data_IF_536125519791
#
_entry.id   IF_536125519791
#
_cell.length_a   1.000
_cell.length_b   1.000
_cell.length_c   1.000
_cell.angle_alpha   90.00
_cell.angle_beta   90.00
_cell.angle_gamma   90.00
#
_symmetry.space_group_name_H-M   'P 1'
#
loop_
_entity.id
_entity.type
_entity.pdbx_description
1 polymer ?
#
# COMPACT_ATOMS: atom_id res chain seq x y z
N UNK A 1 -4.69 15.97 -29.86
CA UNK A 1 -5.51 16.60 -29.12
C UNK A 1 -4.79 15.24 -27.68
N UNK A 2 -4.70 16.18 -26.20
CA UNK A 2 -4.74 16.09 -25.15
C UNK A 2 -5.36 14.85 -24.61
N UNK A 3 -5.53 13.28 -24.06
CA UNK A 3 -6.46 12.81 -23.68
C UNK A 3 -7.45 13.35 -22.37
N UNK A 4 -8.80 13.62 -22.50
CA UNK A 4 -9.34 14.17 -20.74
C UNK A 4 -9.57 13.23 -19.82
N UNK A 5 -9.33 12.29 -20.34
CA UNK A 5 -9.72 11.10 -19.50
C UNK A 5 -8.59 9.69 -19.93
N UNK A 6 -8.84 9.21 -18.06
CA UNK A 6 -7.81 7.68 -18.36
C UNK A 6 -8.44 7.40 -19.21
N UNK A 7 -7.47 6.07 -20.23
CA UNK A 7 -8.25 4.98 -20.99
C UNK A 7 -8.59 4.09 -20.08
N UNK A 8 -9.98 3.19 -20.60
CA UNK A 8 -10.01 1.30 -19.66
C UNK A 8 -8.53 1.10 -19.51
N UNK A 9 -8.13 0.82 -20.00
CA UNK A 9 -6.72 -0.31 -20.21
C UNK A 9 -5.84 0.80 -19.06
N UNK A 10 -5.56 2.16 -18.89
CA UNK A 10 -4.61 2.75 -18.01
C UNK A 10 -5.29 2.49 -16.66
N UNK A 11 -6.85 2.87 -16.56
CA UNK A 11 -7.58 1.94 -15.35
C UNK A 11 -7.29 1.27 -14.76
N UNK A 12 -7.77 0.14 -15.85
CA UNK A 12 -7.31 -1.62 -15.18
C UNK A 12 -5.48 -1.98 -14.85
N UNK A 13 -5.11 -1.08 -15.63
CA UNK A 13 -3.39 -1.54 -15.17
C UNK A 13 -3.07 -0.35 -14.37
N UNK A 14 -3.46 0.31 -13.71
CA UNK A 14 -3.48 1.38 -12.16
C UNK A 14 -4.69 0.25 -11.00
N UNK A 15 -5.57 -0.20 -11.42
CA UNK A 15 -6.03 -0.89 -10.59
C UNK A 15 -5.00 -2.18 -10.56
N UNK A 16 -5.03 -3.16 -11.04
CA UNK A 16 -4.12 -4.22 -11.15
C UNK A 16 -2.65 -3.89 -10.45
N UNK A 17 -1.77 -2.94 -10.71
CA UNK A 17 -0.61 -2.27 -9.65
C UNK A 17 -1.33 -2.24 -8.58
N UNK A 18 -2.75 -1.67 -8.27
CA UNK A 18 -3.31 -1.56 -6.48
C UNK A 18 -2.88 -2.88 -6.26
N UNK A 19 -3.37 -3.35 -6.83
CA UNK A 19 -4.02 -4.99 -5.85
C UNK A 19 -2.90 -6.11 -6.03
N UNK A 20 -1.64 -5.81 -6.94
CA UNK A 20 -0.61 -6.26 -6.83
C UNK A 20 0.55 -6.11 -5.41
N UNK A 21 0.64 -4.56 -5.35
CA UNK A 21 1.08 -4.05 -3.91
C UNK A 21 0.36 -4.56 -2.62
N UNK A 22 -1.30 -4.70 -2.73
CA UNK A 22 -1.27 -5.49 -1.62
C UNK A 22 -1.11 -7.10 -1.16
N UNK A 23 -1.14 -7.57 -2.85
CA UNK A 23 -0.85 -9.26 -2.75
C UNK A 23 0.35 -9.26 -2.08
N UNK A 24 1.22 -8.76 -2.57
CA UNK A 24 3.08 -8.37 -2.68
C UNK A 24 3.23 -8.26 -1.19
N UNK A 25 2.77 -7.64 -0.75
CA UNK A 25 2.74 -6.81 1.31
C UNK A 25 2.51 -8.24 1.95
N UNK A 26 0.90 -8.67 1.68
CA UNK A 26 0.43 -9.95 2.09
C UNK A 26 1.32 -11.02 2.05
N UNK A 27 2.00 -11.44 0.62
CA UNK A 27 3.10 -12.43 0.33
C UNK A 27 4.18 -12.42 0.97
N UNK A 28 5.05 -11.06 1.55
CA UNK A 28 6.37 -10.84 1.99
C UNK A 28 7.22 -10.62 0.56
N UNK A 29 6.98 -10.64 -0.15
CA UNK A 29 7.83 -10.76 -1.66
C UNK A 29 8.06 -9.15 -1.66
N UNK A 30 8.56 -8.86 -0.98
CA UNK A 30 9.06 -7.46 -0.53
C UNK A 30 10.09 -6.54 -1.81
N UNK A 31 10.81 -7.23 -3.03
CA UNK A 31 11.60 -6.62 -3.90
C UNK A 31 10.31 -7.02 -4.92
N UNK A 32 9.59 -7.47 -4.62
CA UNK A 32 8.23 -7.31 -5.86
C UNK A 32 7.28 -5.98 -5.56
N UNK A 33 7.71 -6.10 -4.06
CA UNK A 33 6.74 -4.57 -3.84
C UNK A 33 7.97 -3.28 -4.13
N UNK A 34 8.95 -3.19 -4.33
CA UNK A 34 9.88 -2.37 -4.52
C UNK A 34 9.71 -1.88 -5.86
N UNK A 35 9.53 -3.31 -6.72
CA UNK A 35 9.26 -2.85 -8.64
C UNK A 35 8.23 -1.94 -8.72
N UNK A 36 7.01 -2.21 -8.41
CA UNK A 36 5.92 -1.18 -8.27
C UNK A 36 5.98 0.12 -8.42
N UNK A 37 7.29 0.45 -8.00
CA UNK A 37 7.14 1.75 -7.83
C UNK A 37 8.67 2.47 -9.05
N UNK A 38 8.54 3.89 -8.90
CA UNK A 38 9.47 4.07 -9.88
C UNK A 38 10.86 4.33 -9.08
N UNK A 39 11.98 4.44 -9.40
CA UNK A 39 13.16 4.41 -9.18
C UNK A 39 13.65 5.56 -7.72
N UNK A 40 13.27 6.93 -8.46
CA UNK A 40 12.90 8.00 -7.46
C UNK A 40 11.95 8.20 -6.44
N UNK A 41 11.12 7.12 -6.50
CA UNK A 41 9.42 7.25 -5.60
C UNK A 41 9.38 7.13 -4.01
N UNK A 42 8.60 7.77 -4.09
CA UNK A 42 8.49 7.96 -2.22
C UNK A 42 7.08 7.72 -1.91
N UNK A 43 7.25 6.99 -0.38
CA UNK A 43 6.63 6.33 0.16
C UNK A 43 6.34 6.93 1.81
N UNK A 44 5.38 7.63 2.17
CA UNK A 44 5.12 8.44 3.23
C UNK A 44 4.10 7.27 4.02
N UNK A 45 4.64 7.23 5.26
CA UNK A 45 3.63 6.46 5.92
C UNK A 45 3.44 7.32 7.46
N UNK A 46 2.21 6.58 8.08
CA UNK A 46 1.89 7.19 9.34
C UNK A 46 2.60 6.51 9.99
N UNK A 47 2.56 6.91 11.61
CA UNK A 47 2.88 6.26 12.81
C UNK A 47 2.14 6.39 13.96
N UNK A 48 1.02 5.53 13.93
CA UNK A 48 0.24 5.05 14.98
C UNK A 48 0.73 4.64 15.94
N UNK A 49 0.14 4.68 16.82
CA UNK A 49 -0.80 5.64 17.58
C UNK A 49 -0.21 7.16 17.06
N UNK A 50 0.89 7.55 17.24
CA UNK A 50 1.36 8.93 17.61
C UNK A 50 0.29 9.93 16.16
N UNK A 51 0.60 9.58 15.13
CA UNK A 51 0.11 9.88 14.08
C UNK A 51 -0.65 9.09 13.09
N UNK A 52 -1.37 9.63 12.61
CA UNK A 52 -2.05 9.03 11.39
C UNK A 52 -2.24 9.40 10.33
N UNK A 53 -2.08 10.79 10.07
CA UNK A 53 -1.23 11.03 9.27
C UNK A 53 -0.03 10.61 8.54
N UNK A 54 0.29 10.92 7.02
CA UNK A 54 1.82 10.84 6.37
C UNK A 54 2.89 11.50 7.16
N UNK A 55 3.77 10.77 8.13
CA UNK A 55 4.95 11.80 7.83
C UNK A 55 6.28 11.15 8.18
N UNK A 56 5.88 9.79 7.83
CA UNK A 56 7.51 9.14 7.61
C UNK A 56 7.82 9.05 6.21
N UNK A 57 8.51 9.46 5.61
CA UNK A 57 9.20 9.58 3.93
C UNK A 57 10.26 8.78 3.87
N UNK A 58 10.11 7.43 2.70
CA UNK A 58 11.37 6.47 2.32
C UNK A 58 11.33 7.01 1.38
N UNK A 59 12.12 7.20 0.47
CA UNK A 59 12.49 7.16 -0.60
C UNK A 59 13.67 6.69 -1.89
N UNK A 60 13.40 6.17 -2.53
CA UNK A 60 13.70 4.78 -3.63
C UNK A 60 13.50 3.65 -2.97
N UNK A 61 13.51 3.02 -3.88
CA UNK A 61 13.16 1.35 -3.83
C UNK A 61 13.43 0.52 -3.03
N UNK A 62 14.68 0.95 -2.43
CA UNK A 62 15.31 -0.04 -1.79
C UNK A 62 14.82 0.67 -0.10
N UNK A 63 14.73 2.09 -0.09
CA UNK A 63 14.36 2.36 1.54
C UNK A 63 12.66 1.74 1.70
N UNK A 64 12.05 1.92 0.93
CA UNK A 64 10.97 1.58 0.54
C UNK A 64 10.33 -0.10 0.45
N UNK A 65 11.21 -0.95 0.33
CA UNK A 65 11.51 -2.33 0.49
C UNK A 65 11.19 -2.34 2.12
N UNK A 66 12.58 -2.01 2.31
CA UNK A 66 12.66 -1.71 4.11
C UNK A 66 11.73 -1.47 5.04
N UNK A 67 10.78 -0.05 4.51
CA UNK A 67 9.84 0.17 5.40
C UNK A 67 8.95 -0.64 5.12
N UNK A 68 8.15 -1.55 4.05
CA UNK A 68 7.55 -2.20 3.97
C UNK A 68 7.61 -3.89 4.49
N UNK A 69 8.97 -4.05 4.72
CA UNK A 69 9.18 -5.36 5.36
C UNK A 69 9.47 -5.32 6.66
N UNK A 70 8.87 -4.28 7.76
CA UNK A 70 8.05 -4.33 9.23
C UNK A 70 7.21 -4.91 9.42
N UNK A 71 6.17 -5.43 8.20
CA UNK A 71 4.97 -6.48 8.64
C UNK A 71 5.58 -7.55 8.84
N UNK A 72 6.85 -7.74 8.21
CA UNK A 72 7.33 -9.69 8.29
C UNK A 72 7.60 -9.96 9.81
N UNK A 73 7.46 -8.69 10.62
CA UNK A 73 7.40 -8.87 12.23
C UNK A 73 6.29 -9.91 12.70
N UNK A 74 4.83 -9.09 11.86
CA UNK A 74 3.43 -9.94 12.27
C UNK A 74 3.19 -11.12 11.80
N UNK A 75 2.56 -12.23 12.43
CA UNK A 75 2.29 -12.99 12.06
C UNK A 75 1.69 -13.00 10.87
N UNK A 76 1.13 -12.64 10.52
CA UNK A 76 0.25 -11.68 8.85
C UNK A 76 -0.40 -11.08 8.73
N UNK A 77 -0.50 -10.17 7.41
CA UNK A 77 -1.26 -9.28 7.21
C UNK A 77 -2.51 -9.48 5.58
N UNK A 78 -3.50 -8.94 6.56
CA UNK A 78 -4.62 -8.82 4.59
C UNK A 78 -5.10 -7.27 4.49
N UNK A 79 -4.41 -7.22 3.41
CA UNK A 79 -4.91 -5.78 2.40
C UNK A 79 -6.41 -5.56 1.81
N UNK A 80 -7.35 -5.40 2.15
CA UNK A 80 -8.24 -5.38 1.21
C UNK A 80 -8.78 -3.86 1.17
N UNK A 81 -8.62 -3.99 -0.41
CA UNK A 81 -8.47 -3.11 -1.36
C UNK A 81 -10.30 -2.79 -1.62
N UNK A 82 -11.01 -1.35 -0.94
CA UNK A 82 -12.38 -1.74 -1.00
C UNK A 82 -12.87 -0.57 -1.80
N UNK A 83 -12.22 0.45 -2.04
CA UNK A 83 -12.58 1.64 -3.52
C UNK A 83 -11.06 1.78 -3.81
N UNK A 84 -11.26 2.64 -5.16
CA UNK A 84 -9.99 3.01 -5.86
C UNK A 84 -10.74 4.48 -7.14
N UNK A 85 -10.36 5.40 -6.65
CA UNK A 85 -10.54 6.26 -7.86
C UNK A 85 -9.48 6.53 -8.75
N UNK A 86 -9.84 7.47 -9.45
CA UNK A 86 -8.19 7.24 -10.93
C UNK A 86 -8.32 8.47 -11.48
N UNK A 87 -7.43 9.82 -11.88
CA UNK A 87 -7.58 10.91 -12.94
C UNK A 87 -6.52 10.88 -13.64
N UNK A 88 -6.44 11.57 -14.53
CA UNK A 88 -5.29 12.56 -15.08
C UNK A 88 -4.17 12.98 -14.01
N UNK A 89 -3.15 12.80 -14.31
CA UNK A 89 -2.35 13.83 -13.45
C UNK A 89 -2.00 14.84 -14.26
N UNK A 90 -1.14 15.96 -13.57
CA UNK A 90 -1.26 17.62 -13.85
C UNK A 90 -0.62 17.17 -15.24
N UNK A 91 0.45 16.81 -15.51
CA UNK A 91 1.33 16.62 -16.92
C UNK A 91 0.85 14.96 -17.69
N UNK A 92 1.33 15.07 -18.82
CA UNK A 92 1.13 13.73 -19.64
C UNK A 92 1.61 12.56 -19.07
N UNK A 93 1.32 11.30 -19.13
CA UNK A 93 1.81 10.14 -18.33
C UNK A 93 1.73 9.91 -17.34
N UNK A 94 1.09 11.23 -16.66
CA UNK A 94 1.24 10.72 -15.02
C UNK A 94 -0.57 10.41 -14.91
N UNK A 95 -0.75 10.09 -13.85
CA UNK A 95 -1.67 9.65 -13.02
C UNK A 95 -2.25 9.77 -11.86
N UNK A 96 -3.09 10.16 -10.90
CA UNK A 96 -3.56 10.40 -9.62
C UNK A 96 -4.89 9.56 -9.04
N UNK A 97 -4.09 8.57 -7.95
CA UNK A 97 -5.51 8.12 -7.25
C UNK A 97 -5.40 8.19 -6.02
N UNK A 98 -7.18 7.56 -5.29
CA UNK A 98 -7.27 7.13 -3.92
C UNK A 98 -7.66 6.30 -3.65
N UNK A 99 -7.00 5.43 -3.02
CA UNK A 99 -7.41 3.99 -3.16
C UNK A 99 -7.32 3.81 -1.41
N UNK A 100 -9.26 3.59 -0.90
CA UNK A 100 -9.45 2.35 0.41
C UNK A 100 -8.58 1.53 0.53
N UNK A 101 -8.58 1.26 1.68
CA UNK A 101 -7.85 -0.23 2.36
C UNK A 101 -8.58 -0.73 3.59
N UNK A 102 -9.00 -1.65 3.70
CA UNK A 102 -8.76 -2.34 5.27
C UNK A 102 -7.30 -3.15 5.27
N UNK A 103 -6.32 -2.57 6.08
CA UNK A 103 -5.87 -3.62 6.71
C UNK A 103 -5.37 -3.89 7.85
N UNK A 104 -5.58 -5.49 7.83
CA UNK A 104 -5.42 -6.23 8.74
C UNK A 104 -3.79 -6.80 9.28
N UNK A 105 -3.53 -6.72 10.71
CA UNK A 105 -2.69 -7.13 11.17
C UNK A 105 -2.59 -8.04 12.39
N UNK A 106 -2.17 -9.00 12.23
CA UNK A 106 -2.60 -10.17 12.98
C UNK A 106 -1.06 -10.43 13.68
N UNK A 107 -1.36 -10.33 15.02
CA UNK A 107 -0.21 -10.32 15.86
C UNK A 107 -0.13 -10.93 17.09
N UNK A 108 0.37 -11.68 18.11
CA UNK A 108 0.45 -12.16 19.35
C UNK A 108 0.89 -10.64 20.36
N UNK A 109 -0.49 -10.53 21.03
CA UNK A 109 -0.41 -10.14 22.19
C UNK A 109 -0.09 -10.24 23.99
N UNK A 110 1.01 -10.60 24.07
CA UNK A 110 0.71 -11.83 25.15
C UNK A 110 0.20 -12.77 25.00
N UNK A 111 -0.71 -13.64 25.96
CA UNK A 111 -1.13 -14.67 25.41
C UNK A 111 -2.30 -14.73 24.34
N UNK A 112 -2.63 -14.08 24.02
CA UNK A 112 -4.01 -13.50 23.06
C UNK A 112 -3.38 -13.07 21.68
N UNK A 113 -4.30 -13.95 20.86
CA UNK A 113 -4.51 -13.11 19.40
C UNK A 113 -4.94 -11.94 19.04
N UNK A 114 -4.22 -11.30 18.63
CA UNK A 114 -5.24 -9.85 17.89
C UNK A 114 -5.30 -9.47 16.47
N UNK A 115 -6.20 -8.51 15.99
CA UNK A 115 -6.09 -7.93 14.66
C UNK A 115 -6.33 -6.43 14.92
N UNK A 116 -5.27 -6.35 14.79
CA UNK A 116 -5.28 -4.47 14.86
C UNK A 116 -5.26 -3.69 13.43
N UNK A 117 -6.75 -3.38 12.99
CA UNK A 117 -7.65 -3.38 11.64
C UNK A 117 -6.64 -1.68 11.87
N UNK A 118 -6.33 -1.36 10.51
CA UNK A 118 -5.99 0.28 9.39
C UNK A 118 -7.06 0.45 8.49
N UNK A 119 -8.13 1.30 9.08
CA UNK A 119 -8.97 1.67 7.79
C UNK A 119 -8.39 3.00 7.56
N UNK A 120 -6.99 2.89 6.43
CA UNK A 120 -6.68 3.93 5.81
C UNK A 120 -6.60 4.60 4.25
N UNK A 121 -6.60 5.03 3.73
CA UNK A 121 -6.60 5.66 2.29
C UNK A 121 -5.14 5.76 2.01
N UNK A 122 -5.07 5.38 0.37
CA UNK A 122 -3.78 5.74 -0.02
C UNK A 122 -3.79 7.56 -0.64
N UNK A 123 -2.98 7.98 -0.93
CA UNK A 123 -2.69 9.19 -1.92
C UNK A 123 -2.07 9.24 -3.05
N UNK A 124 -1.93 8.69 -4.06
CA UNK A 124 -1.20 7.67 -5.14
C UNK A 124 -0.82 8.74 -6.10
N UNK A 125 -0.02 9.05 -6.67
CA UNK A 125 1.05 9.65 -7.70
C UNK A 125 1.25 8.52 -8.76
N UNK A 126 1.01 8.26 -9.82
CA UNK A 126 1.76 7.04 -10.78
C UNK A 126 2.16 7.81 -11.79
N UNK A 127 3.24 7.48 -12.57
CA UNK A 127 3.99 7.59 -14.00
C UNK A 127 4.00 6.50 -14.93
N UNK A 128 3.47 6.64 -15.94
CA UNK A 128 3.84 5.83 -17.13
C UNK A 128 5.57 6.13 -17.67
N UNK A 129 6.24 5.01 -17.39
CA UNK A 129 7.47 4.52 -17.79
C UNK A 129 7.43 3.40 -18.85
N UNK A 130 7.99 2.20 -18.57
CA UNK A 130 7.77 1.15 -19.99
C UNK A 130 6.63 0.57 -19.49
N UNK A 131 5.70 0.63 -17.97
CA UNK A 131 4.36 0.32 -17.84
C UNK A 131 3.91 1.44 -16.61
N UNK A 132 2.77 1.78 -16.15
CA UNK A 132 2.86 1.97 -15.11
C UNK A 132 3.31 2.01 -13.39
N UNK A 133 3.35 2.90 -13.27
CA UNK A 133 4.06 3.00 -11.70
C UNK A 133 4.15 3.80 -10.41
N UNK A 134 3.88 3.46 -9.23
CA UNK A 134 4.10 4.47 -8.12
C UNK A 134 5.08 5.15 -8.15
N UNK A 135 4.94 6.54 -8.36
CA UNK A 135 5.95 7.58 -8.02
C UNK A 135 5.45 8.17 -6.50
N UNK A 136 4.87 8.05 -6.02
CA UNK A 136 4.52 8.67 -4.63
C UNK A 136 3.56 7.93 -4.05
N UNK A 137 3.13 7.06 -2.98
CA UNK A 137 2.19 7.22 -2.11
C UNK A 137 1.96 7.62 -0.84
N UNK A 138 1.29 8.11 -0.23
CA UNK A 138 1.14 8.50 1.23
C UNK A 138 -0.50 7.98 1.70
N UNK A 139 -0.02 6.94 2.69
CA UNK A 139 -0.83 6.67 3.73
C UNK A 139 -1.69 7.51 4.57
N UNK A 140 -2.74 7.85 5.38
CA UNK A 140 -3.62 8.82 5.73
C UNK A 140 -4.37 7.01 6.59
N UNK A 141 -4.15 7.14 7.76
CA UNK A 141 -5.15 5.88 8.73
C UNK A 141 -6.31 7.14 9.29
N UNK A 142 -7.46 6.42 9.19
CA UNK A 142 -8.68 7.09 9.45
C UNK A 142 -9.42 6.46 10.82
N UNK A 143 -8.79 5.08 10.86
CA UNK A 143 -9.10 5.03 12.34
C UNK A 143 -8.28 3.28 12.61
N UNK A 144 -7.92 3.23 13.96
CA UNK A 144 -7.55 2.10 14.30
C UNK A 144 -8.38 1.23 14.98
N UNK A 145 -8.87 0.00 15.17
CA UNK A 145 -9.39 -0.54 15.58
C UNK A 145 -8.60 -1.98 16.51
N UNK A 146 -8.75 -2.74 17.29
CA UNK A 146 -7.88 -3.82 17.99
C UNK A 146 -9.13 -4.85 18.68
N UNK A 147 -8.96 -6.21 17.72
CA UNK A 147 -9.82 -7.20 18.26
C UNK A 147 -9.65 -8.31 18.18
N UNK A 148 -9.85 -8.95 19.29
CA UNK A 148 -9.30 -10.36 19.84
C UNK A 148 -9.67 -11.44 18.20
N UNK A 149 -8.30 -12.08 18.72
CA UNK A 149 -8.91 -13.23 16.96
C UNK A 149 -8.84 -14.75 17.83
N UNK A 150 -9.60 -15.49 17.46
CA UNK A 150 -9.11 -16.86 17.99
C UNK A 150 -8.15 -17.79 17.30
N UNK A 151 -7.94 -17.66 16.21
CA UNK A 151 -6.93 -18.55 15.01
C UNK A 151 -6.32 -17.97 13.79
N UNK A 152 -5.54 -17.39 13.87
CA UNK A 152 -4.22 -16.97 12.72
C UNK A 152 -3.46 -18.03 12.10
N UNK A 153 -3.38 -18.08 10.97
CA UNK A 153 -2.26 -19.18 9.76
C UNK A 153 -1.67 -18.14 9.78
N UNK A 154 -0.47 -19.19 9.83
CA UNK A 154 1.08 -18.70 10.23
C UNK A 154 1.80 -18.57 8.34
N UNK A 155 2.65 -17.97 7.97
CA UNK A 155 3.33 -18.28 7.19
C UNK A 155 4.11 -19.50 7.24
N UNK A 156 4.21 -20.27 6.34
CA UNK A 156 5.14 -21.42 5.93
C UNK A 156 6.84 -20.64 6.29
N UNK A 157 6.93 -21.33 7.02
CA UNK A 157 8.16 -20.99 6.99
C UNK A 157 8.94 -21.17 5.55
N UNK A 158 10.49 -20.02 5.52
CA UNK A 158 11.13 -19.97 4.20
C UNK A 158 12.03 -21.85 3.96
#
# INVERSE_FOLDING_TARGET
MTPTTLSTDDRAALSDLVHRYAAHVDDRQFDSVAELFTDAAVLVVADPPKALEPVRSHQGRDAIAGAVAAVAALIRTQHAIIGEVYDLGARPGTARGRVACIAHHWDQRGDELADVVWHLRYDDEYELTDRWRIARRALTINAVETRSVRRVRRHDPA
#
